data_IF_603427230516
#
_entry.id   IF_603427230516
#
_cell.length_a   1.000
_cell.length_b   1.000
_cell.length_c   1.000
_cell.angle_alpha   90.00
_cell.angle_beta   90.00
_cell.angle_gamma   90.00
#
_symmetry.space_group_name_H-M   'P 1'
#
loop_
_entity.id
_entity.type
_entity.pdbx_description
1 polymer ?
#
# COMPACT_ATOMS: atom_id res chain seq x y z
N UNK A 1 -33.67 -8.44 3.82
CA UNK A 1 -32.95 -8.96 4.50
C UNK A 1 -32.50 -10.14 4.11
N UNK A 2 -31.65 -10.67 3.37
CA UNK A 2 -30.65 -12.28 3.31
C UNK A 2 -29.15 -11.85 3.82
N UNK A 3 -29.31 -12.50 4.79
CA UNK A 3 -28.08 -13.07 5.78
C UNK A 3 -27.52 -13.67 4.68
N UNK A 4 -26.17 -13.57 4.50
CA UNK A 4 -25.15 -14.56 3.67
C UNK A 4 -24.87 -15.35 5.12
N UNK A 5 -24.60 -16.65 4.60
CA UNK A 5 -23.93 -17.45 6.47
C UNK A 5 -22.89 -17.57 5.63
N UNK A 6 -21.29 -17.79 6.88
CA UNK A 6 -20.35 -17.98 6.26
C UNK A 6 -19.87 -19.31 5.51
N UNK A 7 -18.88 -18.36 4.35
CA UNK A 7 -18.34 -19.53 3.92
C UNK A 7 -17.03 -20.38 5.19
N UNK A 8 -17.61 -20.93 5.86
CA UNK A 8 -16.63 -22.10 6.13
C UNK A 8 -16.21 -23.25 4.76
N UNK A 9 -15.23 -22.81 4.08
CA UNK A 9 -14.62 -23.49 3.10
C UNK A 9 -13.40 -24.44 4.09
N UNK A 10 -12.92 -25.72 3.99
CA UNK A 10 -12.14 -26.36 4.58
C UNK A 10 -10.78 -26.44 4.59
N UNK A 11 -10.10 -25.83 5.78
CA UNK A 11 -8.74 -25.89 6.06
C UNK A 11 -8.42 -26.80 6.86
N UNK A 12 -9.13 -28.13 6.01
CA UNK A 12 -8.70 -29.30 6.84
C UNK A 12 -8.76 -30.73 5.53
N UNK A 13 -8.07 -30.88 4.93
CA UNK A 13 -6.75 -31.84 4.25
C UNK A 13 -5.47 -32.73 4.85
N UNK A 14 -5.67 -33.35 5.96
CA UNK A 14 -4.64 -34.02 6.56
C UNK A 14 -3.94 -34.43 5.28
N UNK A 15 -3.36 -34.10 5.15
CA UNK A 15 -1.75 -34.53 3.82
C UNK A 15 -0.36 -34.74 5.46
N UNK A 16 -0.38 -35.98 5.71
CA UNK A 16 0.41 -36.49 6.97
C UNK A 16 1.39 -37.10 5.38
N UNK A 17 2.61 -35.94 4.68
CA UNK A 17 3.73 -35.94 4.65
C UNK A 17 4.56 -35.12 5.25
N UNK A 18 5.61 -35.20 5.84
CA UNK A 18 6.23 -34.80 7.15
C UNK A 18 6.92 -33.29 6.05
N UNK A 19 6.04 -32.37 5.33
CA UNK A 19 6.19 -30.84 5.28
C UNK A 19 6.08 -30.01 6.30
N UNK A 20 6.73 -29.66 7.17
CA UNK A 20 6.19 -28.56 8.55
C UNK A 20 5.35 -27.49 7.76
N UNK A 21 4.08 -27.79 8.04
CA UNK A 21 3.23 -26.74 7.70
C UNK A 21 3.54 -25.64 8.58
N UNK A 22 3.95 -24.37 7.66
CA UNK A 22 3.80 -22.95 8.12
C UNK A 22 3.28 -22.32 8.95
N UNK A 23 2.84 -22.05 9.71
CA UNK A 23 1.90 -20.78 10.67
C UNK A 23 1.79 -19.86 10.33
N UNK A 24 0.96 -18.72 10.25
CA UNK A 24 0.99 -17.46 9.69
C UNK A 24 1.91 -16.58 10.62
N UNK A 25 2.03 -17.05 11.65
CA UNK A 25 2.65 -16.61 13.02
C UNK A 25 4.43 -16.73 12.15
N UNK A 26 4.59 -18.00 12.25
CA UNK A 26 6.04 -18.56 11.44
C UNK A 26 6.37 -17.69 10.04
N UNK A 27 5.35 -17.18 9.02
CA UNK A 27 5.44 -17.06 7.61
C UNK A 27 5.62 -15.63 7.87
N UNK A 28 4.68 -14.66 8.68
CA UNK A 28 5.13 -13.23 9.12
C UNK A 28 6.51 -13.02 9.74
N UNK A 29 6.91 -13.57 11.02
CA UNK A 29 8.55 -13.74 11.30
C UNK A 29 9.13 -13.62 10.35
N UNK A 30 9.29 -14.84 9.47
CA UNK A 30 10.66 -15.08 8.84
C UNK A 30 10.59 -13.98 7.66
N UNK A 31 9.04 -13.81 7.01
CA UNK A 31 9.39 -12.59 5.91
C UNK A 31 9.92 -11.65 6.58
N UNK A 32 9.92 -10.99 7.78
CA UNK A 32 10.17 -9.52 8.41
C UNK A 32 11.11 -9.46 8.52
N UNK A 33 12.22 -10.83 9.22
CA UNK A 33 13.15 -10.64 9.43
C UNK A 33 14.20 -10.89 7.99
N UNK A 34 13.41 -11.10 6.82
CA UNK A 34 14.45 -11.18 5.94
C UNK A 34 14.39 -10.09 5.53
N UNK A 35 13.17 -9.10 5.33
CA UNK A 35 13.05 -7.67 4.87
C UNK A 35 14.27 -6.90 5.90
N UNK A 36 13.96 -7.11 7.18
CA UNK A 36 15.45 -6.08 8.37
C UNK A 36 16.62 -6.23 7.48
N UNK A 37 17.04 -7.31 6.51
CA UNK A 37 18.07 -8.08 6.32
C UNK A 37 18.78 -7.30 4.65
N UNK A 38 17.52 -7.77 4.28
CA UNK A 38 17.53 -7.69 2.02
C UNK A 38 16.86 -6.70 2.10
N UNK A 39 16.19 -5.58 2.94
CA UNK A 39 15.16 -4.50 2.32
C UNK A 39 15.92 -3.83 1.53
N UNK A 40 15.69 -3.28 0.50
CA UNK A 40 16.08 -1.85 -0.06
C UNK A 40 15.52 -0.61 0.74
N UNK A 41 16.68 0.17 0.84
CA UNK A 41 16.23 1.63 1.27
C UNK A 41 16.01 2.18 0.71
N UNK A 42 14.80 2.69 0.76
CA UNK A 42 14.30 3.92 -0.43
C UNK A 42 14.11 5.28 0.49
N UNK A 43 13.98 6.76 0.20
CA UNK A 43 13.77 7.62 0.83
C UNK A 43 12.27 7.38 1.70
N UNK A 44 11.24 7.51 1.29
CA UNK A 44 10.02 6.97 1.75
C UNK A 44 9.61 5.95 2.43
N UNK A 45 10.88 5.21 2.84
CA UNK A 45 10.85 4.01 4.05
C UNK A 45 11.37 4.51 4.97
N UNK A 46 11.94 5.64 5.25
CA UNK A 46 12.88 6.40 6.34
C UNK A 46 12.03 7.14 6.69
N UNK A 47 10.61 7.57 6.71
CA UNK A 47 9.82 8.23 7.04
C UNK A 47 8.43 7.38 7.53
N UNK A 48 7.48 8.16 8.62
CA UNK A 48 5.98 7.96 8.83
C UNK A 48 5.44 8.94 8.54
N UNK A 49 5.81 10.22 7.94
CA UNK A 49 4.84 11.21 7.64
C UNK A 49 3.94 10.43 6.69
N UNK A 50 2.69 10.62 6.66
CA UNK A 50 1.27 10.07 5.63
C UNK A 50 1.69 10.92 4.27
N UNK A 51 2.03 12.55 5.08
CA UNK A 51 2.49 13.16 2.99
C UNK A 51 3.49 12.73 2.09
N UNK A 52 4.73 12.23 3.02
CA UNK A 52 5.57 12.08 2.71
C UNK A 52 5.60 9.87 1.59
N UNK A 53 4.39 9.62 2.35
CA UNK A 53 4.21 8.05 1.99
C UNK A 53 3.20 7.91 0.53
N UNK A 54 2.16 9.21 0.77
CA UNK A 54 0.91 9.36 0.03
C UNK A 54 1.87 9.68 -1.25
N UNK A 55 3.12 10.99 -1.41
CA UNK A 55 3.12 11.12 -2.61
C UNK A 55 4.01 9.86 -3.76
N UNK A 56 4.86 9.37 -2.87
CA UNK A 56 5.68 8.32 -3.24
C UNK A 56 4.59 7.14 -3.71
N UNK A 57 3.57 6.65 -3.15
CA UNK A 57 2.91 5.65 -3.65
C UNK A 57 2.09 6.17 -4.46
N UNK A 58 1.73 7.47 -4.57
CA UNK A 58 1.54 8.01 -6.18
C UNK A 58 2.36 8.43 -7.20
N UNK A 59 3.49 8.27 -7.21
CA UNK A 59 4.59 8.68 -7.85
C UNK A 59 4.90 7.29 -8.14
N UNK A 60 5.29 5.75 -7.42
CA UNK A 60 5.36 4.59 -8.00
C UNK A 60 4.35 4.31 -8.76
N UNK A 61 2.90 4.88 -8.75
CA UNK A 61 1.55 4.16 -9.73
C UNK A 61 2.69 3.66 -11.31
N UNK A 62 2.78 2.80 -11.75
CA UNK A 62 2.97 2.93 -13.17
C UNK A 62 4.53 3.43 -13.69
N UNK A 63 4.85 3.82 -12.65
CA UNK A 63 6.40 4.48 -12.66
C UNK A 63 7.28 3.39 -12.05
N UNK A 64 8.83 3.78 -12.69
CA UNK A 64 10.05 2.34 -12.36
C UNK A 64 10.49 3.10 -10.86
N UNK A 65 11.09 2.44 -9.92
CA UNK A 65 11.60 3.17 -8.89
C UNK A 65 12.93 3.90 -9.19
N UNK A 66 14.15 3.81 -10.17
CA UNK A 66 14.97 4.44 -10.31
C UNK A 66 14.16 6.32 -11.07
N UNK A 67 12.99 5.93 -11.66
CA UNK A 67 12.46 7.15 -12.11
C UNK A 67 12.26 8.02 -11.21
N UNK A 68 11.42 7.47 -9.95
CA UNK A 68 10.96 8.13 -8.77
C UNK A 68 12.25 8.38 -7.97
N UNK A 69 12.92 7.53 -7.57
CA UNK A 69 14.40 7.85 -6.65
C UNK A 69 14.98 9.27 -7.63
N UNK A 70 15.04 9.52 -8.33
CA UNK A 70 15.29 11.17 -9.37
C UNK A 70 14.56 11.92 -9.01
N UNK A 71 13.61 11.95 -8.57
CA UNK A 71 12.51 12.96 -8.32
C UNK A 71 11.78 13.16 -7.27
N UNK A 72 11.83 12.59 -6.28
CA UNK A 72 10.81 12.43 -4.84
C UNK A 72 11.51 13.62 -3.98
N UNK A 73 13.02 13.36 -3.86
CA UNK A 73 14.00 14.47 -3.20
C UNK A 73 13.46 15.62 -3.80
N UNK A 74 13.58 16.21 -4.77
CA UNK A 74 13.12 17.61 -5.71
C UNK A 74 11.87 17.71 -5.48
N UNK A 75 10.99 16.84 -5.62
CA UNK A 75 9.49 17.11 -4.82
C UNK A 75 9.46 17.87 -3.69
N UNK A 76 10.03 16.81 -2.36
CA UNK A 76 9.64 17.07 -1.51
C UNK A 76 10.32 18.41 -0.56
N UNK A 77 11.45 18.14 -1.24
CA UNK A 77 11.66 20.19 -0.95
C UNK A 77 10.71 21.14 -1.32
N UNK A 78 10.35 21.04 -2.54
CA UNK A 78 8.65 22.07 -3.32
C UNK A 78 7.90 21.89 -2.27
N UNK A 79 7.53 20.85 -1.87
CA UNK A 79 6.31 20.22 -1.39
C UNK A 79 6.35 19.40 0.16
N UNK A 80 7.01 19.96 0.64
CA UNK A 80 7.23 19.49 2.07
C UNK A 80 5.91 19.11 2.92
N UNK A 81 4.74 19.66 2.72
CA UNK A 81 3.59 19.52 3.58
C UNK A 81 2.50 19.70 2.25
N UNK A 82 1.06 18.69 2.40
CA UNK A 82 -0.09 19.54 1.93
C UNK A 82 -0.05 21.27 1.64
N UNK A 83 -0.14 21.62 2.96
CA UNK A 83 -0.53 22.77 2.18
C UNK A 83 0.10 23.83 1.22
N UNK A 84 1.85 23.54 1.41
CA UNK A 84 2.66 23.87 0.47
C UNK A 84 1.74 23.21 -1.41
N UNK A 85 1.78 22.28 -1.54
CA UNK A 85 0.69 22.00 -2.43
C UNK A 85 -0.47 22.86 -3.11
N UNK A 86 -1.52 22.23 -1.96
CA UNK A 86 -2.61 22.83 -1.79
C UNK A 86 -2.24 24.36 -2.37
N UNK A 87 -1.59 25.24 -1.88
CA UNK A 87 -1.09 26.70 -2.25
C UNK A 87 -1.05 27.35 -4.00
N UNK A 88 -0.55 26.22 -4.64
CA UNK A 88 0.43 26.41 -5.87
C UNK A 88 -1.13 26.42 -6.75
N UNK A 89 -0.67 27.00 -7.97
CA UNK A 89 -1.85 26.66 -8.89
C UNK A 89 -1.35 25.19 -9.74
N UNK A 90 -2.52 24.69 -10.60
CA UNK A 90 -2.22 23.46 -11.28
C UNK A 90 -1.29 23.52 -12.09
N UNK A 91 -1.20 24.81 -12.71
CA UNK A 91 0.09 24.78 -14.07
C UNK A 91 1.61 24.53 -13.24
N UNK A 92 2.13 24.82 -11.94
CA UNK A 92 2.86 25.08 -10.93
C UNK A 92 3.40 22.99 -10.53
N UNK A 93 2.22 23.37 -10.03
CA UNK A 93 2.61 21.46 -9.66
C UNK A 93 2.28 20.31 -10.81
N UNK A 94 2.14 20.91 -12.27
CA UNK A 94 2.05 19.84 -13.27
C UNK A 94 3.60 19.86 -14.14
N UNK A 95 4.11 21.14 -13.96
CA UNK A 95 5.14 21.61 -14.20
C UNK A 95 6.32 20.44 -13.79
N UNK A 96 6.27 20.56 -12.05
CA UNK A 96 6.88 20.17 -11.11
C UNK A 96 6.66 18.74 -11.19
N UNK A 97 5.46 17.96 -11.93
CA UNK A 97 5.78 16.38 -11.84
C UNK A 97 5.90 15.89 -13.46
N UNK A 98 6.34 16.74 -13.71
CA UNK A 98 7.20 16.64 -15.26
C UNK A 98 8.09 15.20 -15.10
N UNK A 99 8.13 14.23 -16.58
CA UNK A 99 8.65 13.32 -16.52
C UNK A 99 8.63 12.20 -15.53
N UNK A 100 7.47 12.13 -14.77
CA UNK A 100 6.82 11.12 -14.10
C UNK A 100 5.72 10.50 -15.21
N UNK A 101 5.22 11.40 -15.77
CA UNK A 101 3.97 11.07 -16.50
C UNK A 101 2.46 10.96 -15.47
N UNK A 102 1.42 10.05 -16.43
CA UNK A 102 0.40 9.92 -16.13
C UNK A 102 -0.37 11.23 -14.95
N UNK A 103 -0.57 12.58 -15.71
CA UNK A 103 -0.50 13.93 -14.74
C UNK A 103 -2.12 13.73 -14.15
N UNK A 104 -2.83 12.54 -14.38
CA UNK A 104 -4.22 12.58 -13.38
C UNK A 104 -3.57 12.16 -11.85
N UNK A 105 -2.69 11.69 -11.64
CA UNK A 105 -2.01 11.57 -10.36
C UNK A 105 -1.42 13.08 -9.32
N UNK A 106 -0.88 14.00 -10.07
CA UNK A 106 -0.59 15.16 -9.77
C UNK A 106 -1.74 16.14 -9.12
N UNK A 107 -2.72 15.75 -10.41
CA UNK A 107 -4.06 16.83 -9.85
C UNK A 107 -4.85 15.80 -8.53
N UNK A 108 -4.91 14.72 -8.71
CA UNK A 108 -5.26 13.69 -7.37
C UNK A 108 -4.68 14.24 -6.23
N UNK A 109 -3.08 14.42 -6.08
CA UNK A 109 -2.57 14.67 -5.19
C UNK A 109 -2.62 15.98 -4.36
N UNK A 110 -2.59 17.09 -5.47
CA UNK A 110 -3.02 18.65 -4.90
C UNK A 110 -4.81 18.39 -4.51
N UNK A 111 -5.72 17.69 -5.50
CA UNK A 111 -6.91 17.88 -4.51
C UNK A 111 -7.15 17.20 -3.37
N UNK A 112 -6.70 15.85 -3.03
CA UNK A 112 -6.20 15.42 -1.54
C UNK A 112 -5.69 16.82 -0.36
N UNK A 113 -4.50 17.09 -0.91
CA UNK A 113 -3.21 18.48 -0.23
C UNK A 113 -4.81 19.57 0.06
N UNK A 114 -5.51 19.99 -0.86
CA UNK A 114 -6.61 21.17 -0.68
C UNK A 114 -7.40 20.31 0.50
N UNK A 115 -8.01 19.05 0.14
CA UNK A 115 -9.22 18.25 1.14
C UNK A 115 -8.52 18.24 2.71
N UNK A 116 -7.37 18.12 2.53
CA UNK A 116 -6.38 18.14 4.38
C UNK A 116 -5.82 19.28 4.46
N UNK A 117 -6.32 20.21 4.27
CA UNK A 117 -5.50 21.52 4.61
C UNK A 117 -7.58 22.20 5.37
N UNK A 118 -8.32 21.89 4.02
CA UNK A 118 -9.30 22.33 4.16
C UNK A 118 -10.76 21.95 5.30
N UNK A 119 -10.38 20.51 4.95
CA UNK A 119 -11.46 19.77 5.77
C UNK A 119 -11.19 19.06 7.39
N UNK A 120 -9.58 18.82 7.05
CA UNK A 120 -8.56 17.90 8.16
C UNK A 120 -7.64 18.85 8.75
N UNK A 121 -7.58 20.13 8.46
CA UNK A 121 -6.81 21.41 9.31
C UNK A 121 -5.36 20.75 9.33
N UNK A 122 -4.76 20.41 7.92
CA UNK A 122 -3.52 19.76 7.81
C UNK A 122 -2.95 18.68 7.55
N UNK A 123 -3.70 17.98 9.01
CA UNK A 123 -3.83 16.34 9.68
C UNK A 123 -4.38 15.41 8.89
N UNK A 124 -3.50 14.13 8.25
CA UNK A 124 -3.72 12.75 7.69
C UNK A 124 -4.64 12.42 8.67
N UNK A 125 -6.51 12.01 8.49
CA UNK A 125 -7.23 11.03 8.88
C UNK A 125 -6.09 9.73 9.51
N UNK A 126 -6.02 9.12 10.57
CA UNK A 126 -5.58 7.64 10.92
C UNK A 126 -6.30 6.84 10.99
N UNK A 127 -7.79 6.43 10.35
CA UNK A 127 -8.63 5.26 10.03
C UNK A 127 -9.03 5.34 8.60
N UNK A 128 -9.99 4.48 8.31
CA UNK A 128 -10.38 3.95 6.87
C UNK A 128 -11.30 4.85 6.31
N UNK A 129 -12.41 5.13 7.51
CA UNK A 129 -13.31 6.11 6.73
C UNK A 129 -12.85 7.12 6.61
N UNK A 130 -12.29 8.02 7.57
CA UNK A 130 -11.48 9.37 7.04
C UNK A 130 -10.70 9.06 5.84
N UNK A 131 -10.21 8.20 5.76
CA UNK A 131 -8.94 8.22 4.38
C UNK A 131 -9.85 8.13 3.31
N UNK A 132 -11.12 7.33 3.21
CA UNK A 132 -11.77 7.09 1.79
C UNK A 132 -12.72 8.25 1.36
N UNK A 133 -12.40 9.41 2.60
CA UNK A 133 -13.49 10.63 2.27
C UNK A 133 -12.25 11.50 1.36
N UNK A 134 -11.22 11.12 1.20
CA UNK A 134 -9.84 12.16 0.48
C UNK A 134 -10.37 11.92 -0.82
N UNK A 135 -10.38 12.59 -1.99
CA UNK A 135 -10.82 12.59 -3.60
C UNK A 135 -9.35 11.68 -4.25
N UNK A 136 -10.05 10.47 -4.77
CA UNK A 136 -9.06 9.23 -5.50
C UNK A 136 -8.32 8.56 -4.01
N UNK A 137 -8.47 7.97 -3.27
CA UNK A 137 -7.83 7.47 -2.28
C UNK A 137 -8.38 5.94 -2.31
N UNK A 138 -8.09 4.98 -2.95
CA UNK A 138 -8.93 3.78 -2.99
C UNK A 138 -8.21 2.45 -1.92
N UNK A 139 -9.16 1.57 -1.94
CA UNK A 139 -8.60 0.35 -0.83
C UNK A 139 -7.09 0.76 -0.83
N UNK A 140 -6.29 0.10 -1.49
CA UNK A 140 -4.63 -0.04 -1.88
C UNK A 140 -4.52 1.37 -1.30
N UNK A 141 -4.46 2.75 -1.54
CA UNK A 141 -3.53 4.17 -1.26
C UNK A 141 -4.45 3.78 0.56
N UNK A 142 -5.41 3.48 0.73
CA UNK A 142 -5.75 3.63 2.37
C UNK A 142 -4.97 2.84 2.89
N UNK A 143 -5.11 1.49 2.31
CA UNK A 143 -4.38 0.79 3.16
C UNK A 143 -3.01 0.52 3.25
N UNK A 144 -2.19 1.41 2.46
CA UNK A 144 -0.67 1.53 2.26
C UNK A 144 -0.47 2.91 3.32
N UNK A 145 -1.22 4.00 3.35
CA UNK A 145 -1.33 5.05 4.59
C UNK A 145 -1.41 4.66 5.91
N UNK A 146 -2.34 3.30 6.16
CA UNK A 146 -2.78 2.94 7.21
C UNK A 146 -1.82 2.04 7.71
N UNK A 147 -0.87 1.08 6.96
CA UNK A 147 -0.13 0.47 7.62
C UNK A 147 1.01 1.43 7.43
N UNK A 148 1.37 1.74 6.19
CA UNK A 148 3.02 2.23 6.29
C UNK A 148 3.51 4.04 6.96
N UNK A 149 2.62 4.96 7.44
CA UNK A 149 1.84 5.78 8.54
C UNK A 149 1.54 5.57 9.49
N UNK A 150 1.04 4.97 9.86
CA UNK A 150 0.39 5.12 11.28
C UNK A 150 0.38 3.42 11.79
N UNK A 151 1.55 2.40 11.40
CA UNK A 151 1.63 0.79 11.67
C UNK A 151 0.02 0.04 11.62
N UNK A 152 -0.95 0.65 11.53
CA UNK A 152 -2.21 -0.47 11.98
C UNK A 152 -2.45 -1.40 11.29
N UNK A 153 -2.79 -2.73 11.17
CA UNK A 153 -3.15 -3.43 10.33
C UNK A 153 -4.53 -3.46 9.25
N UNK A 154 -3.78 -2.98 8.00
CA UNK A 154 -4.55 -2.97 7.07
C UNK A 154 -4.08 -3.61 6.00
N UNK A 155 -4.93 -4.42 5.22
CA UNK A 155 -4.23 -5.18 4.09
C UNK A 155 -3.95 -4.41 2.89
N UNK A 156 -2.79 -4.74 2.12
CA UNK A 156 -2.40 -4.13 0.88
C UNK A 156 -2.82 -5.13 -0.70
N UNK A 157 -3.37 -4.69 -1.34
CA UNK A 157 -2.99 -5.68 -2.35
C UNK A 157 -2.35 -4.85 -4.19
N UNK A 158 -1.23 -4.78 -4.55
CA UNK A 158 -0.60 -4.62 -5.87
C UNK A 158 -0.38 -5.78 -6.42
N UNK A 159 0.14 -5.73 -7.86
CA UNK A 159 0.65 -6.89 -8.37
C UNK A 159 1.72 -7.76 -7.79
N UNK A 160 2.19 -7.07 -6.99
CA UNK A 160 3.48 -7.77 -6.55
C UNK A 160 3.13 -9.15 -4.66
N UNK A 161 1.97 -7.92 -4.25
CA UNK A 161 1.32 -9.29 -3.39
C UNK A 161 0.63 -9.85 -3.87
N UNK A 162 -0.36 -9.80 -4.82
CA UNK A 162 -1.40 -10.50 -5.80
C UNK A 162 -0.29 -11.62 -6.43
N UNK A 163 0.59 -11.27 -6.77
CA UNK A 163 1.75 -12.33 -6.97
C UNK A 163 2.29 -13.52 -6.00
N UNK A 164 2.56 -12.96 -5.12
CA UNK A 164 3.08 -13.56 -3.70
C UNK A 164 1.65 -14.79 -3.35
N UNK A 165 1.02 -13.77 -3.17
CA UNK A 165 -0.34 -14.68 -2.18
C UNK A 165 -0.66 -15.99 -3.01
N UNK A 166 -1.17 -15.67 -4.69
CA UNK A 166 -1.28 -16.86 -5.43
C UNK A 166 -0.04 -18.08 -5.65
N UNK A 167 1.20 -17.46 -5.74
CA UNK A 167 2.14 -18.34 -5.47
C UNK A 167 2.07 -19.15 -4.29
N UNK A 168 1.88 -18.63 -3.05
CA UNK A 168 1.97 -19.18 -1.74
C UNK A 168 0.70 -20.48 -1.66
N UNK A 169 -0.74 -20.14 -2.44
CA UNK A 169 -1.85 -20.41 -2.18
C UNK A 169 -1.96 -22.10 -3.12
N UNK A 170 -0.97 -21.74 -4.28
CA UNK A 170 -1.22 -22.22 -5.75
C UNK A 170 -2.52 -21.78 -6.37
N UNK A 171 -3.21 -20.42 -6.43
CA UNK A 171 -3.97 -19.97 -6.38
C UNK A 171 -3.93 -19.93 -8.22
N UNK A 172 -5.59 -20.45 -8.97
CA UNK A 172 -5.41 -20.76 -9.92
C UNK A 172 -6.95 -19.58 -10.79
N UNK A 173 -7.12 -19.25 -10.02
CA UNK A 173 -8.05 -18.55 -10.66
C UNK A 173 -7.46 -16.80 -10.82
N UNK A 174 -7.85 -16.15 -12.34
CA UNK A 174 -7.65 -14.99 -12.44
C UNK A 174 -7.06 -13.93 -11.80
N UNK A 175 -6.52 -13.64 -11.55
CA UNK A 175 -5.93 -12.29 -9.69
C UNK A 175 -6.88 -11.22 -10.55
N UNK A 176 -6.91 -10.66 -11.58
CA UNK A 176 -7.56 -9.79 -11.97
C UNK A 176 -8.91 -9.92 -12.55
N UNK A 177 -9.64 -11.02 -11.70
CA UNK A 177 -11.06 -11.56 -11.84
C UNK A 177 -11.84 -10.98 -10.34
N UNK A 178 -13.61 -10.90 -10.60
CA UNK A 178 -14.01 -10.00 -9.55
C UNK A 178 -13.54 -11.39 -8.08
N UNK A 179 -13.48 -12.92 -8.22
CA UNK A 179 -13.35 -13.46 -7.60
C UNK A 179 -11.70 -13.80 -6.97
N UNK A 180 -11.11 -13.63 -7.87
CA UNK A 180 -9.43 -13.56 -7.37
C UNK A 180 -9.05 -12.13 -6.55
N UNK A 181 -9.64 -11.52 -6.97
CA UNK A 181 -9.56 -9.66 -5.80
C UNK A 181 -10.20 -9.83 -4.64
N UNK A 182 -11.38 -10.55 -4.74
CA UNK A 182 -11.99 -10.63 -3.09
C UNK A 182 -11.12 -11.95 -2.62
N UNK A 183 -10.72 -12.86 -2.98
CA UNK A 183 -9.59 -13.94 -2.55
C UNK A 183 -8.61 -13.03 -1.91
N UNK A 184 -7.94 -12.42 -2.85
CA UNK A 184 -7.02 -11.50 -2.39
C UNK A 184 -6.57 -10.73 -1.52
N UNK A 185 -7.30 -9.89 -1.44
CA UNK A 185 -8.07 -8.81 -0.35
C UNK A 185 -8.18 -9.54 1.05
N UNK A 186 -9.44 -10.94 1.13
CA UNK A 186 -9.36 -11.39 2.23
C UNK A 186 -8.02 -12.17 2.53
N UNK A 187 -7.30 -12.79 1.82
CA UNK A 187 -5.88 -13.57 2.15
C UNK A 187 -4.88 -12.54 2.94
N UNK A 188 -4.76 -11.57 2.00
CA UNK A 188 -3.63 -10.27 3.08
C UNK A 188 -4.20 -9.30 3.83
N UNK A 189 -5.68 -9.60 4.11
CA UNK A 189 -6.12 -9.30 5.43
C UNK A 189 -5.69 -10.42 6.40
N UNK A 190 -5.92 -11.63 6.28
CA UNK A 190 -5.79 -12.58 7.16
C UNK A 190 -3.92 -12.81 8.09
N UNK A 191 -3.81 -12.17 6.57
CA UNK A 191 -1.83 -12.20 6.76
C UNK A 191 -1.09 -11.04 7.40
N UNK A 192 -1.61 -9.49 7.18
CA UNK A 192 -1.27 -8.59 7.86
C UNK A 192 -1.30 -8.77 8.81
N UNK A 193 0.18 -8.45 9.37
CA UNK A 193 0.94 -8.44 10.86
C UNK A 193 0.31 -7.06 11.69
N UNK A 194 -0.39 -7.74 12.92
CA UNK A 194 -0.86 -6.85 13.65
C UNK A 194 -0.25 -5.89 14.38
N UNK A 195 1.30 -5.95 14.82
CA UNK A 195 1.96 -5.32 15.56
C UNK A 195 3.20 -4.62 14.31
N UNK A 196 3.52 -5.39 13.56
CA UNK A 196 4.61 -4.87 12.39
C UNK A 196 3.72 -4.74 11.14
N UNK A 197 2.77 -4.19 10.67
CA UNK A 197 2.13 -3.79 10.05
C UNK A 197 2.75 -3.56 8.68
N UNK A 198 3.71 -2.33 8.77
CA UNK A 198 4.50 -1.67 8.04
C UNK A 198 5.51 -2.53 7.14
N UNK A 199 6.30 -2.89 7.94
CA UNK A 199 7.41 -3.89 7.95
C UNK A 199 6.93 -4.71 6.63
N UNK A 200 5.60 -5.60 8.19
CA UNK A 200 5.48 -6.54 6.75
C UNK A 200 5.02 -6.27 5.97
N UNK A 201 4.02 -5.50 5.21
CA UNK A 201 3.53 -5.09 4.34
C UNK A 201 4.53 -4.40 3.35
N UNK A 202 5.86 -3.83 3.77
CA UNK A 202 6.96 -3.69 2.89
C UNK A 202 7.75 -4.95 2.41
N UNK A 203 7.84 -6.41 2.96
CA UNK A 203 8.37 -7.01 3.04
C UNK A 203 7.46 -7.81 1.72
N UNK A 204 5.93 -7.94 1.77
CA UNK A 204 5.93 -8.35 1.45
C UNK A 204 5.47 -8.35 -0.38
N UNK A 205 5.91 -6.64 -0.60
CA UNK A 205 5.80 -5.89 -1.92
C UNK A 205 7.17 -6.68 -2.26
N UNK A 206 8.47 -5.94 -1.48
CA UNK A 206 9.57 -6.45 -1.73
C UNK A 206 9.58 -8.34 -2.09
N UNK A 207 9.17 -9.15 -1.41
CA UNK A 207 9.47 -10.34 -2.25
C UNK A 207 9.19 -10.59 -3.43
N UNK A 208 7.97 -10.09 -3.47
CA UNK A 208 7.30 -9.73 -4.62
C UNK A 208 7.66 -9.27 -6.27
N UNK A 209 8.98 -8.43 -5.97
CA UNK A 209 9.49 -7.91 -7.09
C UNK A 209 11.16 -8.91 -7.21
N UNK A 210 10.92 -9.66 -6.67
CA UNK A 210 12.34 -10.83 -6.36
C UNK A 210 11.68 -12.11 -7.58
#
# INVERSE_FOLDING_TARGET
SRIFPPCAGPLNKSMTDGTPHLTIHAFRNALVEWFRREGRDYPWRRTTDPWHILVSELMLQQTTIPTVLGRYDRWMRQFPTPAHLAAVDEQTALRSWEGLGYYRRVRSLQAIAREIVNEFGGRFPDNAEGLKRLPGIGPYTSGALLSFAFNKAAPIVDANVARVLARIDNYSVPVDSTEGQKYLWSRAESLVDPEHAREFNSAIMELGQT
#
